data_IF_420350600714
#
_entry.id   IF_420350600714
#
_cell.length_a   1.000
_cell.length_b   1.000
_cell.length_c   1.000
_cell.angle_alpha   90.00
_cell.angle_beta   90.00
_cell.angle_gamma   90.00
#
_symmetry.space_group_name_H-M   'P 1'
#
loop_
_entity.id
_entity.type
_entity.pdbx_description
1 polymer ?
#
# COMPACT_ATOMS: atom_id res chain seq x y z
N UNK A 1 -5.28 17.38 -19.09
CA UNK A 1 -6.26 16.28 -19.36
C UNK A 1 -6.49 16.40 -20.51
N UNK A 2 -7.33 15.77 -20.99
CA UNK A 2 -7.11 15.37 -22.53
C UNK A 2 -8.98 15.32 -22.92
N UNK A 3 -9.09 16.39 -24.21
CA UNK A 3 -10.20 16.20 -24.70
C UNK A 3 -11.79 15.88 -24.41
N UNK A 4 -11.65 14.76 -23.50
CA UNK A 4 -12.82 13.81 -22.95
C UNK A 4 -13.52 13.51 -21.51
N UNK A 5 -12.66 14.37 -21.36
CA UNK A 5 -12.97 14.58 -19.99
C UNK A 5 -14.44 14.97 -19.47
N UNK A 6 -15.60 14.43 -19.18
CA UNK A 6 -16.99 15.03 -18.82
C UNK A 6 -16.93 15.48 -17.20
N UNK A 7 -16.76 16.37 -16.73
CA UNK A 7 -16.97 17.14 -15.52
C UNK A 7 -18.38 17.68 -15.29
N UNK A 8 -19.06 17.41 -14.13
CA UNK A 8 -20.26 18.25 -13.87
C UNK A 8 -20.80 19.17 -11.97
N UNK A 9 -19.52 18.39 -11.44
CA UNK A 9 -19.80 18.92 -10.30
C UNK A 9 -17.86 19.91 -9.71
N UNK A 10 -18.16 21.20 -9.85
CA UNK A 10 -16.32 21.51 -9.40
C UNK A 10 -16.52 21.48 -7.64
N UNK A 11 -15.15 21.26 -7.22
CA UNK A 11 -14.84 21.32 -6.04
C UNK A 11 -14.55 22.79 -5.10
N UNK A 12 -14.42 23.46 -4.44
CA UNK A 12 -14.16 23.77 -3.04
C UNK A 12 -14.11 23.46 -1.79
N UNK A 13 -13.33 23.96 -0.30
CA UNK A 13 -13.22 23.76 0.71
C UNK A 13 -14.29 23.27 1.70
N UNK A 14 -15.43 23.82 1.24
CA UNK A 14 -16.93 23.36 1.67
C UNK A 14 -17.35 22.31 1.60
N UNK A 15 -16.88 21.77 -0.15
CA UNK A 15 -17.62 20.65 -0.55
C UNK A 15 -17.52 19.13 0.52
N UNK A 16 -18.89 17.97 0.46
CA UNK A 16 -18.41 17.46 1.61
C UNK A 16 -17.95 16.33 0.94
N UNK A 17 -18.22 15.12 1.10
CA UNK A 17 -18.29 13.93 0.89
C UNK A 17 -19.60 13.30 0.75
N UNK A 18 -19.61 12.90 -0.39
CA UNK A 18 -21.37 12.70 -0.94
C UNK A 18 -22.02 11.84 -0.76
N UNK A 19 -21.75 11.17 -0.10
CA UNK A 19 -22.39 10.51 1.00
C UNK A 19 -23.01 10.81 2.07
N UNK A 20 -24.57 10.72 1.77
CA UNK A 20 -25.39 11.27 2.88
C UNK A 20 -25.21 11.00 4.34
N UNK A 21 -25.55 12.13 5.09
CA UNK A 21 -24.81 11.48 7.14
C UNK A 21 -22.94 11.43 7.16
N UNK A 22 -22.56 11.82 6.02
CA UNK A 22 -20.83 11.58 6.39
C UNK A 22 -20.36 13.30 6.44
N UNK A 23 -19.74 13.50 7.69
CA UNK A 23 -18.81 14.41 8.02
C UNK A 23 -17.45 14.59 8.28
N UNK A 24 -16.75 13.37 6.94
CA UNK A 24 -15.57 12.99 6.68
C UNK A 24 -15.20 14.22 5.85
N UNK A 25 -14.00 14.92 5.75
CA UNK A 25 -13.56 15.70 3.94
C UNK A 25 -13.66 14.79 2.92
N UNK A 26 -14.19 15.00 2.07
CA UNK A 26 -13.38 14.33 0.61
C UNK A 26 -12.36 14.15 0.33
N UNK A 27 -11.62 13.13 -0.23
CA UNK A 27 -10.09 12.76 0.03
C UNK A 27 -10.25 13.00 -1.95
N UNK A 28 -10.69 12.34 -2.74
CA UNK A 28 -11.16 11.99 -3.97
C UNK A 28 -11.85 12.62 -4.36
N UNK A 29 -11.92 12.60 -6.43
CA UNK A 29 -13.14 12.66 -7.16
C UNK A 29 -13.48 11.20 -7.67
N UNK A 30 -14.42 11.50 -7.75
CA UNK A 30 -14.67 9.54 -8.55
C UNK A 30 -15.28 9.66 -10.06
N UNK A 31 -14.40 9.10 -10.59
CA UNK A 31 -15.13 9.13 -12.07
C UNK A 31 -15.05 7.75 -12.62
N UNK A 32 -15.93 7.88 -13.44
CA UNK A 32 -16.84 6.52 -14.06
C UNK A 32 -15.65 6.34 -15.99
N UNK A 33 -14.80 5.23 -15.50
CA UNK A 33 -14.06 5.04 -16.42
C UNK A 33 -14.88 3.88 -17.32
N UNK A 34 -14.61 3.85 -19.16
CA UNK A 34 -14.42 2.88 -19.80
C UNK A 34 -13.40 3.38 -20.71
N UNK A 35 -12.93 2.02 -22.00
CA UNK A 35 -12.13 1.78 -22.69
C UNK A 35 -13.29 1.11 -24.05
N UNK A 36 -13.30 1.51 -25.28
CA UNK A 36 -13.75 1.21 -26.54
C UNK A 36 -13.23 0.80 -27.66
N UNK A 37 -12.63 -0.45 -27.38
CA UNK A 37 -11.47 -1.26 -27.99
C UNK A 37 -11.50 -0.86 -29.86
N UNK A 38 -12.95 -1.10 -30.02
CA UNK A 38 -13.51 -0.78 -31.56
C UNK A 38 -13.41 0.53 -31.91
N UNK A 39 -13.46 1.44 -31.25
CA UNK A 39 -13.43 3.01 -31.51
C UNK A 39 -12.36 3.40 -31.10
N UNK A 40 -11.22 3.09 -30.27
CA UNK A 40 -10.18 3.42 -29.60
C UNK A 40 -10.43 4.95 -28.50
N UNK A 41 -12.12 4.72 -28.53
CA UNK A 41 -12.37 5.53 -27.57
C UNK A 41 -12.31 5.40 -25.76
N UNK A 42 -11.71 6.51 -25.22
CA UNK A 42 -12.07 6.42 -23.50
C UNK A 42 -13.12 6.77 -23.56
N UNK A 43 -13.91 6.08 -22.35
CA UNK A 43 -14.98 7.58 -21.61
C UNK A 43 -14.07 7.76 -20.43
N UNK A 44 -14.49 8.99 -19.75
CA UNK A 44 -14.04 9.94 -18.88
C UNK A 44 -14.79 10.22 -18.28
N UNK A 45 -15.97 10.05 -17.49
CA UNK A 45 -17.11 11.20 -16.74
C UNK A 45 -16.83 11.03 -14.99
N UNK A 46 -17.10 12.48 -14.83
CA UNK A 46 -17.10 12.20 -13.42
C UNK A 46 -18.59 11.74 -12.96
N UNK A 47 -18.48 11.10 -11.40
CA UNK A 47 -19.33 10.17 -11.06
C UNK A 47 -20.46 11.14 -10.64
N UNK A 48 -21.93 11.19 -11.35
CA UNK A 48 -23.12 11.54 -10.74
C UNK A 48 -24.02 11.62 -9.92
N UNK A 49 -23.63 10.21 -9.04
CA UNK A 49 -24.16 9.48 -7.69
C UNK A 49 -23.50 10.22 -6.56
N UNK A 50 -21.99 10.00 -6.65
CA UNK A 50 -21.18 10.33 -5.68
C UNK A 50 -20.08 11.09 -6.61
N UNK A 51 -19.83 12.01 -6.32
CA UNK A 51 -18.85 12.46 -7.42
C UNK A 51 -17.24 12.58 -6.35
N UNK A 52 -17.63 13.11 -5.43
CA UNK A 52 -16.52 13.19 -3.78
C UNK A 52 -16.84 12.17 -3.25
N UNK A 53 -15.80 11.38 -2.80
CA UNK A 53 -15.35 10.44 -1.12
C UNK A 53 -14.44 10.92 -0.63
N UNK A 54 -14.69 10.72 0.69
CA UNK A 54 -13.70 10.50 1.49
C UNK A 54 -12.94 9.33 1.83
N UNK A 55 -11.69 9.02 2.05
CA UNK A 55 -11.13 7.88 2.55
C UNK A 55 -11.60 6.50 3.06
N UNK A 56 -12.72 6.84 4.08
CA UNK A 56 -13.51 5.45 4.45
C UNK A 56 -14.53 5.04 3.51
N UNK A 57 -15.25 6.21 3.16
CA UNK A 57 -16.07 5.88 1.85
C UNK A 57 -15.68 5.14 0.93
N UNK A 58 -14.64 5.60 0.50
CA UNK A 58 -13.60 5.19 -0.87
C UNK A 58 -12.88 4.06 -0.64
N UNK A 59 -12.91 3.28 0.70
CA UNK A 59 -12.39 2.07 0.96
C UNK A 59 -13.23 0.79 1.32
N UNK A 60 -14.51 1.58 1.49
CA UNK A 60 -15.89 0.69 1.83
C UNK A 60 -16.58 0.45 0.13
N UNK A 61 -15.77 1.55 -0.76
CA UNK A 61 -16.85 0.91 -1.81
C UNK A 61 -15.64 -0.14 -2.51
N UNK A 62 -14.51 -0.13 -2.40
CA UNK A 62 -13.70 -0.73 -3.37
C UNK A 62 -13.85 -2.22 -2.85
N UNK A 63 -14.13 -2.34 -1.39
CA UNK A 63 -13.94 -3.74 -0.19
C UNK A 63 -15.42 -4.31 -0.69
N UNK A 64 -16.28 -3.57 -1.22
CA UNK A 64 -17.40 -4.03 -1.58
C UNK A 64 -17.59 -4.27 -2.38
N UNK A 65 -16.93 -3.42 -3.85
CA UNK A 65 -17.36 -3.75 -5.12
C UNK A 65 -17.67 -5.18 -5.65
N UNK A 66 -18.87 -5.39 -6.56
CA UNK A 66 -19.27 -6.53 -7.29
C UNK A 66 -19.12 -6.75 -8.66
N UNK A 67 -18.19 -7.38 -9.51
CA UNK A 67 -18.37 -7.28 -10.69
C UNK A 67 -16.66 -7.77 -11.15
N UNK A 68 -16.18 -7.62 -12.05
CA UNK A 68 -14.84 -7.66 -13.08
C UNK A 68 -14.31 -6.12 -13.21
N UNK A 69 -13.50 -5.78 -12.91
CA UNK A 69 -12.92 -4.58 -12.78
C UNK A 69 -12.05 -3.87 -14.12
N UNK A 70 -12.72 -4.00 -15.43
CA UNK A 70 -12.14 -4.35 -16.78
C UNK A 70 -12.91 -3.37 -17.24
N UNK A 71 -12.19 -2.50 -18.72
CA UNK A 71 -13.12 -2.26 -19.87
C UNK A 71 -13.88 -3.21 -20.51
N UNK A 72 -15.33 -2.77 -20.70
CA UNK A 72 -16.59 -3.39 -21.02
C UNK A 72 -17.15 -4.12 -19.82
N UNK A 73 -16.41 -4.35 -19.06
CA UNK A 73 -16.94 -4.94 -17.18
C UNK A 73 -17.78 -4.21 -17.07
N UNK A 74 -18.78 -4.63 -16.14
CA UNK A 74 -20.05 -3.79 -14.96
C UNK A 74 -19.38 -3.66 -13.47
N UNK A 75 -19.28 -3.24 -12.99
CA UNK A 75 -18.72 -3.10 -11.16
C UNK A 75 -20.32 -2.31 -10.85
N UNK A 76 -20.84 -3.10 -9.84
CA UNK A 76 -21.72 -2.25 -8.79
C UNK A 76 -20.82 -2.00 -7.55
N UNK A 77 -21.41 -0.19 -7.42
CA UNK A 77 -20.67 0.03 -5.55
C UNK A 77 -21.49 0.01 -5.02
N UNK A 78 -21.17 0.55 -3.18
CA UNK A 78 -22.04 0.72 -2.78
C UNK A 78 -22.32 2.36 -2.53
N UNK A 79 -21.49 2.97 -3.19
CA UNK A 79 -21.83 4.28 -2.97
C UNK A 79 -21.89 5.10 -4.66
N UNK A 80 -20.88 4.60 -5.30
CA UNK A 80 -20.24 5.21 -7.09
C UNK A 80 -21.65 4.80 -8.10
N UNK A 81 -21.24 4.66 -9.06
CA UNK A 81 -22.10 4.52 -10.11
C UNK A 81 -23.82 3.38 -9.79
N UNK A 82 -24.03 4.45 -9.13
CA UNK A 82 -25.87 3.86 -8.56
C UNK A 82 -26.60 3.84 -10.05
N UNK A 83 -26.36 4.49 -11.08
CA UNK A 83 -26.91 4.71 -12.58
C UNK A 83 -26.51 3.19 -13.19
N UNK A 84 -25.42 2.55 -13.05
CA UNK A 84 -25.42 1.16 -13.55
C UNK A 84 -23.97 1.23 -15.14
N UNK A 85 -23.34 2.36 -14.65
CA UNK A 85 -23.10 2.56 -16.07
C UNK A 85 -21.38 1.39 -16.57
N UNK A 86 -21.55 1.13 -17.69
CA UNK A 86 -20.20 0.30 -18.13
C UNK A 86 -18.90 0.70 -17.74
N UNK A 87 -17.98 0.04 -17.41
CA UNK A 87 -16.77 0.03 -17.10
C UNK A 87 -16.66 -0.14 -15.29
N UNK A 88 -15.80 1.16 -14.80
CA UNK A 88 -15.50 0.75 -13.37
C UNK A 88 -14.92 2.07 -13.10
N UNK A 89 -15.08 2.35 -11.49
CA UNK A 89 -14.60 4.04 -10.75
C UNK A 89 -13.49 3.68 -10.67
N UNK A 90 -12.78 5.38 -11.00
CA UNK A 90 -11.06 5.31 -10.90
C UNK A 90 -11.36 6.56 -9.55
N UNK A 91 -10.01 7.08 -8.54
CA UNK A 91 -10.30 7.76 -8.15
C UNK A 91 -9.05 8.67 -8.19
N UNK A 92 -9.44 10.31 -8.34
CA UNK A 92 -8.42 11.21 -8.41
C UNK A 92 -8.65 11.81 -7.21
N UNK A 93 -7.55 11.99 -6.46
CA UNK A 93 -7.41 13.18 -4.86
C UNK A 93 -7.22 13.97 -5.73
N UNK A 94 -8.01 14.85 -4.81
CA UNK A 94 -8.43 16.32 -4.91
C UNK A 94 -7.47 17.14 -4.82
N UNK A 95 -6.51 16.51 -4.16
CA UNK A 95 -5.35 17.63 -3.82
C UNK A 95 -4.15 18.05 -5.17
N UNK A 96 -4.55 16.75 -6.38
CA UNK A 96 -3.83 17.00 -7.73
C UNK A 96 -4.31 17.68 -8.22
N UNK A 97 -6.35 17.76 -8.26
CA UNK A 97 -6.90 18.02 -9.26
C UNK A 97 -6.88 19.66 -8.65
N UNK A 98 -6.92 20.37 -8.21
CA UNK A 98 -7.04 21.52 -7.36
C UNK A 98 -5.84 22.27 -6.27
N UNK A 99 -4.36 21.66 -6.56
CA UNK A 99 -3.48 22.15 -5.75
C UNK A 99 -3.86 23.56 -5.12
N UNK A 100 -4.47 24.57 -5.76
CA UNK A 100 -4.35 26.25 -5.34
C UNK A 100 -5.02 25.95 -4.16
N UNK A 101 -6.91 24.83 -3.92
CA UNK A 101 -7.34 25.44 -2.70
C UNK A 101 -6.51 24.51 -1.56
N UNK A 102 -5.66 23.42 -1.36
CA UNK A 102 -4.87 23.06 -0.58
C UNK A 102 -3.57 23.81 -0.64
N UNK A 103 -2.92 24.76 -0.92
CA UNK A 103 -1.45 25.45 -1.23
C UNK A 103 -1.38 26.35 -0.13
N UNK A 104 -2.40 26.93 1.06
CA UNK A 104 -1.65 28.06 1.70
C UNK A 104 -1.97 27.54 3.51
N UNK A 105 -2.65 26.62 4.13
CA UNK A 105 -2.81 25.82 5.38
C UNK A 105 -2.59 24.19 5.09
N UNK A 106 -2.44 23.91 4.36
CA UNK A 106 -2.15 22.54 4.45
C UNK A 106 -0.77 22.00 3.46
N UNK A 107 -0.11 22.64 3.16
CA UNK A 107 0.91 22.21 2.52
C UNK A 107 2.23 21.52 3.69
N UNK A 108 1.52 21.46 5.19
CA UNK A 108 2.43 20.92 6.12
C UNK A 108 1.98 19.50 6.02
N UNK A 109 1.07 19.11 5.54
CA UNK A 109 0.19 18.15 5.69
C UNK A 109 0.01 17.03 4.62
N UNK A 110 -0.03 17.36 3.10
CA UNK A 110 -0.88 16.52 1.77
C UNK A 110 -0.26 16.92 0.73
N UNK A 111 1.24 17.16 0.42
CA UNK A 111 1.81 17.39 -0.52
C UNK A 111 2.58 15.85 -0.49
N UNK A 112 2.22 14.84 -0.99
CA UNK A 112 2.30 14.36 -2.62
C UNK A 112 1.88 12.61 -2.13
N UNK A 113 1.31 11.57 -3.22
CA UNK A 113 1.78 11.95 -4.76
C UNK A 113 0.71 10.67 -5.23
N UNK A 114 0.30 10.95 -6.57
CA UNK A 114 -0.20 9.51 -6.99
C UNK A 114 1.14 9.00 -7.67
N UNK A 115 1.94 7.54 -6.84
CA UNK A 115 2.33 6.65 -7.18
C UNK A 115 1.40 5.63 -7.71
N UNK A 116 1.75 4.48 -9.02
CA UNK A 116 0.97 3.65 -9.68
C UNK A 116 1.19 2.51 -8.39
N UNK A 117 0.02 2.91 -7.23
CA UNK A 117 -0.53 1.87 -6.35
C UNK A 117 -0.63 -0.03 -6.70
N UNK A 118 -0.60 0.03 -8.34
CA UNK A 118 0.03 -1.76 -8.52
C UNK A 118 1.11 -2.16 -8.20
N UNK A 119 2.03 -1.17 -8.21
CA UNK A 119 3.50 -2.04 -8.39
C UNK A 119 4.56 -1.39 -7.09
N UNK A 120 5.47 -1.25 -6.48
CA UNK A 120 6.52 -0.96 -6.02
C UNK A 120 7.19 -0.42 -6.91
N UNK A 121 7.53 0.59 -6.76
CA UNK A 121 8.94 1.18 -7.72
C UNK A 121 9.49 2.19 -7.06
N UNK A 122 10.40 2.84 -7.62
CA UNK A 122 11.42 4.15 -7.30
C UNK A 122 10.76 4.87 -6.52
N UNK A 123 10.21 5.94 -7.50
CA UNK A 123 9.17 6.68 -6.74
C UNK A 123 8.37 6.68 -6.08
N UNK A 124 7.59 5.60 -5.53
CA UNK A 124 7.17 5.01 -4.18
C UNK A 124 8.26 5.07 -3.36
N UNK A 125 9.16 4.36 -3.39
CA UNK A 125 10.16 4.46 -2.23
C UNK A 125 11.21 5.96 -2.61
N UNK A 126 11.36 6.82 -3.20
CA UNK A 126 11.62 7.97 -2.97
C UNK A 126 10.42 8.95 -2.20
N UNK A 127 9.32 9.03 -2.43
CA UNK A 127 8.20 9.60 -1.78
C UNK A 127 8.06 8.96 -0.06
N UNK A 128 8.41 7.50 -0.07
CA UNK A 128 8.31 7.09 1.37
C UNK A 128 9.96 7.64 2.04
N UNK A 129 10.85 8.24 1.57
CA UNK A 129 11.85 8.81 2.00
C UNK A 129 11.41 9.70 2.70
N UNK A 130 10.89 10.85 1.78
CA UNK A 130 10.55 12.22 2.44
C UNK A 130 9.30 12.00 3.50
N UNK A 131 7.83 11.00 3.42
CA UNK A 131 7.32 10.48 3.99
C UNK A 131 6.88 9.09 4.75
N UNK A 132 7.86 8.90 5.65
CA UNK A 132 7.64 7.69 5.75
C UNK A 132 6.74 6.93 6.90
N UNK A 133 5.61 8.05 7.38
CA UNK A 133 4.86 7.71 7.92
C UNK A 133 3.66 6.74 6.52
N UNK A 134 3.49 7.29 5.77
CA UNK A 134 2.68 6.83 4.73
C UNK A 134 2.94 4.87 4.49
N UNK A 135 4.57 4.65 5.12
CA UNK A 135 4.61 3.06 5.31
C UNK A 135 3.30 2.44 5.92
N UNK A 136 2.70 3.27 7.37
CA UNK A 136 1.37 2.13 7.61
C UNK A 136 0.70 2.49 7.23
N UNK A 137 0.11 3.38 6.26
CA UNK A 137 -1.03 3.32 5.37
C UNK A 137 -1.24 2.73 4.31
N UNK A 138 0.21 1.97 3.64
CA UNK A 138 0.07 0.81 2.79
C UNK A 138 -0.63 -0.35 3.09
N UNK A 139 -1.22 -1.57 2.25
CA UNK A 139 -1.89 -2.59 2.43
C UNK A 139 -1.13 -3.36 3.32
N UNK A 140 -1.61 -4.72 3.80
CA UNK A 140 -0.14 -5.70 4.07
C UNK A 140 0.68 -5.86 3.13
N UNK A 141 0.29 -6.28 1.80
CA UNK A 141 0.46 -6.96 0.57
C UNK A 141 1.59 -5.78 -0.04
N UNK A 142 1.19 -4.74 0.14
CA UNK A 142 1.70 -3.74 -0.40
C UNK A 142 3.24 -3.17 0.66
N UNK A 143 2.74 -3.91 1.52
CA UNK A 143 4.09 -3.69 2.66
C UNK A 143 5.03 -4.84 2.15
N UNK A 144 4.72 -6.22 2.14
CA UNK A 144 5.32 -7.22 2.03
C UNK A 144 6.20 -6.85 0.50
N UNK A 145 5.60 -5.89 -0.38
CA UNK A 145 5.87 -6.07 -1.82
C UNK A 145 7.21 -5.12 -1.63
N UNK A 146 7.23 -3.79 -0.49
CA UNK A 146 8.02 -2.79 -0.16
C UNK A 146 9.03 -3.45 0.25
N UNK A 147 9.23 -4.56 1.29
CA UNK A 147 10.35 -5.07 1.65
C UNK A 147 10.77 -6.15 1.01
N UNK A 148 10.40 -6.59 -0.34
CA UNK A 148 10.68 -7.16 -1.63
C UNK A 148 11.45 -6.76 -2.14
N UNK A 149 11.01 -5.58 -2.44
CA UNK A 149 11.48 -4.87 -3.77
C UNK A 149 13.00 -4.19 -2.79
N UNK A 150 13.20 -3.99 -1.48
CA UNK A 150 14.50 -3.39 -0.73
C UNK A 150 15.50 -4.82 -0.22
N UNK A 151 14.77 -6.17 -0.35
CA UNK A 151 15.31 -7.06 -0.49
C UNK A 151 16.01 -7.18 -2.23
N UNK A 152 15.51 -7.26 -3.07
CA UNK A 152 15.69 -7.15 -4.75
C UNK A 152 17.15 -5.82 -4.80
N UNK A 153 16.92 -4.54 -4.70
CA UNK A 153 18.02 -3.66 -4.78
C UNK A 153 19.25 -4.13 -3.75
N UNK A 154 19.04 -5.20 -2.78
CA UNK A 154 20.64 -5.49 -1.77
C UNK A 154 20.88 -6.47 -2.66
N UNK A 155 21.16 -6.84 -3.61
CA UNK A 155 21.14 -7.91 -4.39
C UNK A 155 20.52 -9.52 -4.05
N UNK A 156 19.67 -9.58 -3.46
CA UNK A 156 18.70 -10.61 -3.40
C UNK A 156 17.82 -11.51 -4.27
N UNK A 157 17.99 -12.62 -4.37
CA UNK A 157 16.64 -13.21 -5.29
C UNK A 157 15.47 -13.51 -4.55
N UNK A 158 14.51 -12.44 -4.74
CA UNK A 158 13.94 -12.50 -4.03
C UNK A 158 12.42 -13.02 -4.49
N UNK A 159 11.44 -14.09 -3.81
CA UNK A 159 10.04 -14.78 -4.09
C UNK A 159 9.27 -14.48 -2.83
N UNK A 160 8.19 -13.61 -3.26
CA UNK A 160 7.32 -13.47 -2.40
C UNK A 160 6.47 -15.00 -2.01
N UNK A 161 5.68 -15.10 -1.18
CA UNK A 161 4.89 -16.00 -0.95
C UNK A 161 3.23 -15.24 -1.20
N UNK A 162 2.37 -16.29 -1.11
CA UNK A 162 1.14 -16.59 -1.30
C UNK A 162 0.29 -15.61 0.09
N UNK A 163 -0.80 -14.93 -0.37
CA UNK A 163 -1.21 -14.77 0.95
C UNK A 163 -1.71 -15.51 1.94
N UNK A 164 -1.66 -16.86 1.26
CA UNK A 164 -2.91 -17.80 2.13
C UNK A 164 -2.16 -19.02 2.76
N UNK A 165 -1.99 -19.27 3.73
CA UNK A 165 -1.83 -20.54 3.99
C UNK A 165 -0.08 -21.01 4.16
N UNK A 166 0.99 -20.23 4.25
CA UNK A 166 2.44 -19.98 3.97
C UNK A 166 2.90 -19.96 5.35
N UNK A 167 2.06 -20.69 6.55
CA UNK A 167 3.18 -20.96 7.78
C UNK A 167 3.80 -19.73 8.62
N UNK A 168 3.58 -18.50 8.45
CA UNK A 168 4.05 -17.30 8.98
C UNK A 168 5.38 -16.63 8.46
N UNK A 169 5.59 -16.80 7.08
CA UNK A 169 6.56 -16.28 5.67
C UNK A 169 5.94 -15.82 4.86
N UNK A 170 6.68 -14.45 5.05
CA UNK A 170 5.72 -13.51 3.42
C UNK A 170 6.92 -13.33 2.49
N UNK A 171 8.08 -13.22 2.78
CA UNK A 171 9.02 -13.64 1.71
C UNK A 171 10.30 -14.38 1.98
N UNK A 172 10.35 -15.25 0.60
CA UNK A 172 11.91 -15.78 0.99
C UNK A 172 12.85 -15.25 -0.23
N UNK A 173 14.09 -14.84 0.57
CA UNK A 173 15.43 -14.03 0.25
C UNK A 173 16.55 -15.12 0.09
N UNK A 174 17.06 -14.90 -1.26
CA UNK A 174 18.35 -16.29 -1.15
C UNK A 174 19.65 -14.97 -1.93
N UNK A 175 20.59 -15.38 -1.36
CA UNK A 175 21.92 -14.48 -1.50
C UNK A 175 22.92 -15.60 -2.14
N UNK A 176 23.74 -15.29 -3.29
CA UNK A 176 23.86 -16.14 -3.85
C UNK A 176 25.60 -16.08 -3.65
N UNK A 177 26.45 -16.34 -3.53
CA UNK A 177 28.14 -15.62 -2.92
C UNK A 177 28.99 -16.72 -3.35
N UNK A 178 30.49 -16.35 -3.95
CA UNK A 178 31.37 -17.85 -3.74
C UNK A 178 31.87 -18.37 -2.75
N UNK A 179 31.36 -17.97 -1.84
CA UNK A 179 31.62 -18.97 -0.25
C UNK A 179 30.23 -19.60 -0.13
N UNK A 180 29.41 -19.73 -1.00
CA UNK A 180 28.00 -20.37 -0.74
C UNK A 180 26.78 -19.78 -0.63
N UNK A 181 25.45 -20.15 -0.38
CA UNK A 181 24.09 -20.20 -0.82
C UNK A 181 23.46 -20.00 0.58
N UNK A 182 22.89 -18.49 1.00
CA UNK A 182 22.24 -18.28 2.30
C UNK A 182 20.70 -17.49 1.52
N UNK A 183 19.94 -18.38 2.79
CA UNK A 183 18.31 -18.35 2.39
C UNK A 183 17.83 -18.03 3.56
N UNK A 184 16.86 -16.73 3.44
CA UNK A 184 16.21 -15.74 4.32
C UNK A 184 14.86 -16.03 4.13
N UNK A 185 14.25 -16.14 5.59
CA UNK A 185 12.67 -16.04 5.54
C UNK A 185 12.46 -14.58 6.25
N UNK A 186 11.49 -13.94 5.33
CA UNK A 186 10.88 -12.60 6.13
C UNK A 186 9.38 -13.12 6.06
N UNK A 187 8.85 -12.16 7.53
CA UNK A 187 7.81 -11.99 7.74
C UNK A 187 7.22 -10.95 8.07
N UNK A 188 6.62 -10.42 8.06
CA UNK A 188 5.98 -8.62 7.79
C UNK A 188 5.13 -8.77 8.31
N UNK A 189 4.81 -7.87 9.54
CA UNK A 189 3.44 -7.46 10.25
C UNK A 189 3.26 -5.77 10.29
N UNK A 190 2.27 -5.30 9.73
CA UNK A 190 2.01 -4.36 9.56
C UNK A 190 1.18 -3.85 11.06
N UNK A 191 1.73 -3.49 11.73
CA UNK A 191 0.83 -3.15 13.14
C UNK A 191 0.83 -1.25 13.31
N UNK A 192 0.28 -1.16 14.07
CA UNK A 192 -0.21 0.40 14.68
C UNK A 192 0.96 0.92 15.73
N UNK A 193 1.73 1.97 15.32
CA UNK A 193 3.40 2.27 16.44
C UNK A 193 2.84 2.13 17.67
N UNK A 194 1.56 1.81 18.56
CA UNK A 194 1.15 1.86 19.90
C UNK A 194 1.51 0.16 20.24
N UNK A 195 1.14 -0.83 19.15
CA UNK A 195 0.87 -2.18 19.00
C UNK A 195 2.01 -2.72 18.59
N UNK A 196 2.98 -3.26 20.04
CA UNK A 196 4.17 -3.59 20.09
C UNK A 196 4.23 -5.09 19.11
N UNK A 197 5.37 -5.67 18.43
CA UNK A 197 5.17 -7.03 18.07
C UNK A 197 5.84 -7.93 19.97
N UNK A 198 5.06 -8.65 20.27
CA UNK A 198 5.25 -9.57 21.47
C UNK A 198 6.58 -11.06 21.08
N UNK A 199 6.62 -11.58 21.93
CA UNK A 199 8.07 -12.57 22.01
C UNK A 199 7.44 -13.87 21.20
N UNK A 200 5.73 -13.95 21.10
CA UNK A 200 5.34 -15.00 20.88
C UNK A 200 5.57 -15.53 19.36
N UNK A 201 5.51 -14.28 18.44
CA UNK A 201 5.66 -14.39 17.13
C UNK A 201 7.21 -14.40 16.72
N UNK A 202 7.93 -13.99 17.36
CA UNK A 202 9.40 -14.42 17.13
C UNK A 202 9.88 -15.68 17.40
N UNK A 203 9.42 -16.54 18.41
CA UNK A 203 9.31 -17.66 18.52
C UNK A 203 8.66 -18.38 17.54
N UNK A 204 7.61 -17.77 16.90
CA UNK A 204 6.81 -18.67 15.71
C UNK A 204 8.16 -19.01 14.45
N UNK A 205 8.21 -17.28 14.60
CA UNK A 205 9.35 -17.74 13.21
C UNK A 205 10.44 -18.39 13.37
N UNK A 206 11.13 -18.24 14.82
CA UNK A 206 12.69 -18.99 14.58
C UNK A 206 12.11 -20.40 14.34
N UNK A 207 10.69 -20.90 15.30
CA UNK A 207 10.42 -22.21 15.31
C UNK A 207 10.55 -22.58 13.49
N UNK A 208 9.34 -21.96 12.46
CA UNK A 208 9.80 -22.22 11.21
C UNK A 208 11.01 -22.26 10.37
N UNK A 209 12.00 -21.41 10.75
CA UNK A 209 13.34 -20.69 10.64
C UNK A 209 14.07 -22.15 10.61
N UNK A 210 14.25 -22.96 11.82
CA UNK A 210 14.67 -24.30 12.52
C UNK A 210 14.30 -25.36 11.80
N UNK A 211 12.53 -25.04 11.43
CA UNK A 211 12.14 -26.70 11.00
C UNK A 211 12.43 -26.64 9.56
N UNK A 212 12.56 -25.94 8.54
CA UNK A 212 12.61 -25.62 7.58
C UNK A 212 14.07 -25.92 6.82
N UNK A 213 15.10 -25.38 8.12
CA UNK A 213 16.53 -25.10 8.00
C UNK A 213 16.99 -23.93 7.24
N UNK A 214 16.32 -22.69 7.15
CA UNK A 214 16.66 -21.53 6.72
C UNK A 214 17.86 -20.85 7.15
N UNK A 215 18.82 -20.47 6.10
CA UNK A 215 19.79 -19.42 7.59
C UNK A 215 19.79 -18.83 8.57
N UNK A 216 18.79 -17.36 8.22
CA UNK A 216 18.23 -16.64 9.11
C UNK A 216 16.88 -16.14 8.79
N UNK A 217 16.12 -16.08 9.68
CA UNK A 217 14.76 -15.59 9.76
C UNK A 217 14.29 -14.12 10.12
N UNK A 218 14.13 -13.02 9.37
CA UNK A 218 13.84 -11.52 9.70
C UNK A 218 12.66 -11.33 10.00
N UNK A 219 12.55 -10.82 11.07
CA UNK A 219 10.87 -10.06 11.44
C UNK A 219 10.97 -8.88 11.33
N UNK A 220 9.74 -8.44 10.20
CA UNK A 220 9.89 -6.78 9.98
C UNK A 220 8.52 -6.13 10.52
N UNK A 221 8.19 -5.06 10.82
CA UNK A 221 7.03 -4.52 11.57
C UNK A 221 7.11 -3.21 11.25
N UNK A 222 6.11 -2.46 10.97
CA UNK A 222 5.83 -0.61 10.91
C UNK A 222 5.48 -0.33 12.52
N UNK A 223 5.65 -1.35 13.48
CA UNK A 223 5.83 -0.59 14.82
C UNK A 223 6.89 -0.92 15.01
N UNK A 224 7.20 -1.04 17.01
CA UNK A 224 8.04 -1.39 17.39
C UNK A 224 8.36 -2.82 18.15
N UNK A 225 9.44 -3.52 19.06
CA UNK A 225 9.73 -4.75 19.45
C UNK A 225 9.38 -4.83 21.01
N UNK A 226 8.81 -5.73 21.55
CA UNK A 226 8.63 -5.71 23.24
C UNK A 226 10.42 -6.31 23.32
N UNK A 227 10.68 -5.55 24.83
CA UNK A 227 12.22 -5.77 25.49
C UNK A 227 12.47 -7.43 25.56
N UNK A 228 11.32 -7.92 25.84
CA UNK A 228 11.40 -9.44 25.40
C UNK A 228 11.47 -10.08 24.26
N UNK A 229 10.82 -9.62 23.60
CA UNK A 229 11.48 -10.01 21.88
C UNK A 229 12.65 -9.62 21.81
N UNK A 230 13.35 -8.47 22.03
CA UNK A 230 14.33 -7.92 21.92
C UNK A 230 15.67 -8.99 22.87
N UNK A 231 15.09 -9.55 24.11
CA UNK A 231 16.23 -10.61 24.83
C UNK A 231 16.42 -11.76 23.99
N UNK A 232 15.22 -12.22 23.65
CA UNK A 232 15.09 -13.42 22.95
C UNK A 232 15.74 -13.42 21.55
N UNK A 233 15.79 -12.37 20.81
CA UNK A 233 16.45 -12.89 19.71
C UNK A 233 18.32 -12.16 20.06
N UNK A 234 18.74 -11.36 20.65
CA UNK A 234 20.28 -11.06 21.28
C UNK A 234 20.81 -12.11 21.25
N UNK A 235 20.56 -13.44 21.87
CA UNK A 235 21.75 -14.74 21.88
C UNK A 235 21.74 -15.58 20.51
N UNK A 236 20.62 -15.38 19.58
CA UNK A 236 20.75 -15.60 18.41
C UNK A 236 20.67 -14.53 17.21
N UNK A 237 21.53 -13.58 17.34
CA UNK A 237 21.92 -12.44 16.49
C UNK A 237 22.20 -12.49 14.73
N UNK A 238 22.75 -14.12 14.99
CA UNK A 238 23.05 -14.48 13.50
C UNK A 238 22.45 -15.36 12.89
N UNK A 239 20.93 -16.01 13.73
CA UNK A 239 19.88 -16.88 13.48
C UNK A 239 18.92 -16.24 12.80
N UNK A 240 18.79 -14.95 13.66
CA UNK A 240 17.15 -14.54 13.75
C UNK A 240 17.22 -12.69 13.72
N UNK A 241 16.93 -11.66 13.17
CA UNK A 241 16.89 -10.41 13.33
C UNK A 241 15.31 -9.88 13.22
N UNK A 242 15.49 -9.05 14.27
CA UNK A 242 14.40 -8.09 14.38
C UNK A 242 14.34 -6.52 13.61
N UNK A 243 13.38 -6.14 12.81
CA UNK A 243 13.23 -5.08 11.98
C UNK A 243 12.38 -3.89 12.22
N UNK A 244 12.76 -2.69 12.75
CA UNK A 244 11.25 -1.83 12.98
C UNK A 244 11.24 -0.78 12.30
N UNK A 245 10.65 -0.38 12.37
CA UNK A 245 10.02 1.17 11.37
C UNK A 245 11.61 2.22 11.11
N UNK A 246 12.55 1.93 12.04
CA UNK A 246 13.47 2.80 11.78
C UNK A 246 14.32 2.19 11.24
N UNK A 247 14.54 0.65 11.35
CA UNK A 247 15.47 0.33 9.81
C UNK A 247 14.84 0.09 9.18
N UNK A 248 13.21 0.53 8.77
CA UNK A 248 12.37 0.02 7.32
C UNK A 248 13.30 1.60 6.63
N UNK A 249 12.59 2.79 7.62
CA UNK A 249 12.96 4.43 6.95
C UNK A 249 14.67 3.95 6.55
N UNK A 250 15.45 3.43 6.84
CA UNK A 250 16.81 3.31 7.17
C UNK A 250 17.08 2.41 5.67
N UNK A 251 16.24 1.42 5.25
CA UNK A 251 16.30 1.15 4.16
C UNK A 251 15.58 1.44 3.36
N UNK A 252 14.93 2.10 3.35
CA UNK A 252 14.27 3.17 2.38
C UNK A 252 15.07 4.48 1.65
N UNK A 253 15.86 5.17 2.77
CA UNK A 253 17.24 6.13 2.36
C UNK A 253 18.24 5.35 1.69
N UNK A 254 18.52 4.23 1.99
CA UNK A 254 19.69 3.25 1.17
C UNK A 254 19.41 2.69 -0.28
N UNK A 255 18.35 2.57 -0.09
CA UNK A 255 17.94 2.27 -1.54
C UNK A 255 18.06 3.84 -2.72
N UNK A 256 17.67 4.66 -2.37
CA UNK A 256 17.91 5.58 -3.32
C UNK A 256 19.29 6.40 -3.63
N UNK A 257 20.30 5.41 -3.66
CA UNK A 257 21.37 5.72 -3.82
C UNK A 257 22.51 5.02 -4.66
#
# INVERSE_FOLDING_TARGET
MSENYKKRFGFSNETPCSVSGCSEPPFVEVLLYDYYDFANETFYQQDFTCPFLCVKHMNINEDKAIGIRKPRGLVTYPYSNKDGAQGFSKYMPLKDLYPKLFSSEELENNAELQISLNEVNDELIAYLVQHPEFIRSLNPRKFEELIAEIFRNKGYEVTLTPQTRDGGKDIIAVYNSPFGHQMFIVECKKYKEDHKVGVELVRGLYGVKSAERYTQAILVTTSSFTEDAKKFVKPLEYELALKDFEDIKKWCMDYSK
#
